data_IF_386177891524
#
_entry.id   IF_386177891524
#
_cell.length_a   1.000
_cell.length_b   1.000
_cell.length_c   1.000
_cell.angle_alpha   90.00
_cell.angle_beta   90.00
_cell.angle_gamma   90.00
#
_symmetry.space_group_name_H-M   'P 1'
#
loop_
_entity.id
_entity.type
_entity.pdbx_description
1 polymer ?
#
# COMPACT_ATOMS: atom_id res chain seq x y z
N UNK A 1 -18.45 -49.36 24.15
CA UNK A 1 -17.26 -48.40 22.82
C UNK A 1 -16.05 -49.35 22.93
N UNK A 2 -15.52 -50.35 22.25
CA UNK A 2 -14.50 -51.15 22.32
C UNK A 2 -13.01 -50.37 22.79
N UNK A 3 -12.71 -50.99 23.40
CA UNK A 3 -10.49 -50.63 24.08
C UNK A 3 -9.79 -51.83 23.29
N UNK A 4 -8.85 -51.18 22.71
CA UNK A 4 -7.66 -51.69 22.29
C UNK A 4 -6.15 -51.53 22.70
N UNK A 5 -5.46 -52.87 22.33
CA UNK A 5 -3.98 -52.39 22.73
C UNK A 5 -3.17 -51.78 22.27
N UNK A 6 -2.50 -50.84 21.95
CA UNK A 6 -1.07 -50.59 21.38
C UNK A 6 0.13 -50.43 22.01
N UNK A 7 0.99 -50.99 20.94
CA UNK A 7 2.21 -51.66 21.86
C UNK A 7 3.02 -50.03 21.70
N UNK A 8 2.30 -49.22 21.58
CA UNK A 8 3.11 -47.92 21.17
C UNK A 8 3.11 -46.97 22.41
N UNK A 9 1.27 -47.10 22.63
CA UNK A 9 0.57 -46.28 23.11
C UNK A 9 -0.32 -46.69 24.04
N UNK A 10 -0.47 -47.71 24.39
CA UNK A 10 -1.27 -48.67 25.79
C UNK A 10 -2.63 -48.75 25.06
N UNK A 11 -3.26 -49.11 26.05
CA UNK A 11 -4.66 -49.08 25.65
C UNK A 11 -5.69 -47.31 24.95
N UNK A 12 -5.77 -47.94 23.61
CA UNK A 12 -6.34 -46.89 22.91
C UNK A 12 -8.21 -47.15 22.33
N UNK A 13 -8.94 -46.47 22.34
CA UNK A 13 -10.58 -46.15 22.14
C UNK A 13 -10.92 -46.16 20.67
N UNK A 14 -11.81 -46.67 20.36
CA UNK A 14 -12.34 -47.14 18.91
C UNK A 14 -12.53 -45.27 18.35
N UNK A 15 -12.64 -44.78 18.77
CA UNK A 15 -12.24 -43.05 17.80
C UNK A 15 -11.08 -42.22 17.62
N UNK A 16 -10.13 -43.12 18.60
CA UNK A 16 -8.27 -42.92 18.09
C UNK A 16 -7.79 -44.09 17.23
N UNK A 17 -8.77 -45.49 16.44
CA UNK A 17 -8.82 -46.27 15.35
C UNK A 17 -8.33 -44.86 14.12
N UNK A 18 -7.55 -45.27 13.39
CA UNK A 18 -7.30 -45.08 12.02
C UNK A 18 -8.25 -45.79 10.68
N UNK A 19 -8.10 -47.30 10.78
CA UNK A 19 -8.27 -48.26 9.89
C UNK A 19 -7.91 -49.63 10.31
N UNK A 20 -9.52 -50.16 10.20
CA UNK A 20 -9.39 -51.79 10.10
C UNK A 20 -9.29 -52.90 8.96
N UNK A 21 -7.91 -52.81 8.43
CA UNK A 21 -7.14 -53.28 8.09
C UNK A 21 -7.30 -55.19 7.85
N UNK A 22 -8.18 -55.92 6.85
CA UNK A 22 -7.93 -56.82 6.53
C UNK A 22 -7.24 -57.79 5.90
N UNK A 23 -6.50 -58.47 6.48
CA UNK A 23 -4.91 -59.29 5.44
C UNK A 23 -5.51 -60.75 5.77
N UNK A 24 -5.12 -61.65 5.30
CA UNK A 24 -5.49 -63.19 5.39
C UNK A 24 -6.36 -63.44 6.14
N UNK A 25 -7.77 -62.88 5.63
CA UNK A 25 -9.13 -63.08 6.86
C UNK A 25 -8.93 -62.69 8.59
N UNK A 26 -7.46 -61.55 8.75
CA UNK A 26 -7.33 -60.76 10.10
C UNK A 26 -7.99 -59.48 9.80
N UNK A 27 -8.40 -58.43 10.79
CA UNK A 27 -8.20 -57.69 11.27
C UNK A 27 -7.61 -57.09 12.04
N UNK A 28 -6.83 -56.24 11.56
CA UNK A 28 -5.37 -55.22 12.17
C UNK A 28 -5.95 -53.98 12.42
N UNK A 29 -6.13 -53.27 13.69
CA UNK A 29 -6.38 -52.29 14.31
C UNK A 29 -4.82 -51.13 14.05
N UNK A 30 -4.82 -50.29 13.75
CA UNK A 30 -4.27 -49.04 13.80
C UNK A 30 -4.32 -47.96 14.53
N UNK A 31 -3.77 -47.50 15.71
CA UNK A 31 -3.85 -46.42 16.58
C UNK A 31 -3.53 -45.42 15.80
N UNK A 32 -4.37 -44.37 15.77
CA UNK A 32 -3.93 -43.12 14.91
C UNK A 32 -2.71 -42.34 15.20
N UNK A 33 -2.79 -41.97 16.43
CA UNK A 33 -1.39 -42.08 16.36
C UNK A 33 0.39 -41.86 16.00
N UNK A 34 0.18 -43.48 15.48
CA UNK A 34 0.79 -44.41 15.19
C UNK A 34 1.27 -44.21 13.56
N UNK A 35 -0.56 -44.11 12.91
CA UNK A 35 -0.71 -43.78 11.70
C UNK A 35 0.15 -42.88 11.10
N UNK A 36 -0.69 -41.88 12.17
CA UNK A 36 -0.18 -40.10 11.50
C UNK A 36 1.37 -40.13 11.47
N UNK A 37 2.09 -40.56 12.48
CA UNK A 37 3.75 -40.79 12.69
C UNK A 37 4.11 -41.29 11.57
N UNK A 38 4.03 -43.01 11.16
CA UNK A 38 4.38 -43.66 9.97
C UNK A 38 4.32 -42.50 8.53
N UNK A 39 2.58 -42.05 8.68
CA UNK A 39 2.38 -41.15 7.78
C UNK A 39 3.64 -40.11 7.31
N UNK A 40 4.00 -39.48 8.89
CA UNK A 40 4.81 -38.08 8.74
C UNK A 40 6.28 -38.48 8.04
N UNK A 41 6.91 -39.88 8.36
CA UNK A 41 8.27 -40.64 8.56
C UNK A 41 8.21 -41.10 7.24
N UNK A 42 6.95 -41.41 6.04
CA UNK A 42 6.99 -41.99 4.92
C UNK A 42 7.11 -41.03 4.44
N UNK A 43 6.28 -39.83 4.33
CA UNK A 43 5.74 -38.32 3.50
C UNK A 43 7.67 -37.53 3.62
N UNK A 44 8.56 -37.61 4.82
CA UNK A 44 9.41 -37.38 5.12
C UNK A 44 10.66 -37.93 4.21
N UNK A 45 10.96 -39.26 4.03
CA UNK A 45 11.17 -40.48 3.42
C UNK A 45 11.11 -40.15 2.04
N UNK A 46 9.59 -40.06 1.05
CA UNK A 46 8.91 -39.81 0.03
C UNK A 46 8.66 -38.68 -0.39
N UNK A 47 9.63 -37.52 0.13
CA UNK A 47 9.01 -35.76 -0.23
C UNK A 47 9.45 -35.32 -1.52
N UNK A 48 9.94 -36.43 -2.45
CA UNK A 48 9.79 -35.58 -3.91
C UNK A 48 9.03 -36.62 -4.44
N UNK A 49 8.72 -38.03 -4.60
CA UNK A 49 7.51 -38.52 -4.83
C UNK A 49 5.93 -38.12 -4.28
N UNK A 50 6.30 -37.87 -2.91
CA UNK A 50 5.18 -37.35 -2.44
C UNK A 50 4.56 -35.91 -3.23
N UNK A 51 5.57 -35.24 -3.15
CA UNK A 51 5.19 -33.92 -4.35
C UNK A 51 4.93 -34.07 -5.60
N UNK A 52 5.48 -35.06 -6.67
CA UNK A 52 5.54 -34.98 -7.88
C UNK A 52 3.61 -35.79 -8.21
N UNK A 53 3.29 -36.46 -7.00
CA UNK A 53 2.21 -37.31 -6.50
C UNK A 53 1.16 -35.97 -6.54
N UNK A 54 1.43 -34.97 -5.74
CA UNK A 54 0.32 -34.18 -5.36
C UNK A 54 0.03 -32.91 -6.60
N UNK A 55 1.65 -32.71 -7.12
CA UNK A 55 1.14 -31.81 -8.62
C UNK A 55 0.16 -32.63 -9.66
N UNK A 56 0.85 -33.76 -9.78
CA UNK A 56 -0.25 -34.63 -10.81
C UNK A 56 -1.60 -34.08 -10.22
N UNK A 57 -2.05 -34.56 -9.02
CA UNK A 57 -3.52 -34.68 -8.76
C UNK A 57 -3.92 -33.24 -9.03
N UNK A 58 -2.99 -32.47 -8.73
CA UNK A 58 -3.51 -30.73 -8.59
C UNK A 58 -3.56 -30.43 -9.77
N UNK A 59 -3.22 -31.01 -11.04
CA UNK A 59 -2.52 -30.45 -12.09
C UNK A 59 -4.20 -31.25 -12.82
N UNK A 60 -4.50 -32.52 -12.56
CA UNK A 60 -5.55 -33.50 -12.74
C UNK A 60 -6.85 -32.81 -12.38
N UNK A 61 -7.00 -31.96 -11.44
CA UNK A 61 -8.32 -32.05 -10.75
C UNK A 61 -8.10 -29.91 -10.46
N UNK A 62 -7.66 -29.47 -11.26
CA UNK A 62 -7.63 -28.31 -11.72
C UNK A 62 -9.32 -27.41 -11.16
N UNK A 63 -10.21 -27.45 -11.79
CA UNK A 63 -11.45 -27.12 -12.52
C UNK A 63 -12.34 -27.86 -11.33
N UNK A 64 -12.21 -29.05 -10.23
CA UNK A 64 -13.46 -29.95 -9.76
C UNK A 64 -12.90 -28.63 -8.52
N UNK A 65 -11.14 -28.31 -8.02
CA UNK A 65 -10.70 -28.28 -6.85
C UNK A 65 -10.80 -26.52 -6.72
N UNK A 66 -11.24 -26.18 -7.64
CA UNK A 66 -11.28 -24.18 -8.25
C UNK A 66 -13.38 -24.24 -7.69
N UNK A 67 -13.86 -24.95 -8.28
CA UNK A 67 -15.24 -25.46 -7.84
C UNK A 67 -15.48 -25.21 -6.86
N UNK A 68 -15.27 -26.48 -6.23
CA UNK A 68 -14.94 -27.19 -4.20
C UNK A 68 -14.85 -25.65 -3.28
N UNK A 69 -13.73 -25.00 -3.72
CA UNK A 69 -13.38 -23.34 -3.82
C UNK A 69 -13.90 -22.29 -3.11
N UNK A 70 -14.85 -22.22 -4.60
CA UNK A 70 -15.88 -21.44 -4.69
C UNK A 70 -17.18 -21.79 -4.07
N UNK A 71 -17.62 -22.97 -4.25
CA UNK A 71 -18.72 -23.60 -3.39
C UNK A 71 -18.30 -23.03 -1.85
N UNK A 72 -17.26 -23.54 -1.08
CA UNK A 72 -17.21 -23.46 -0.02
C UNK A 72 -17.20 -21.67 0.80
N UNK A 73 -16.09 -20.97 -0.19
CA UNK A 73 -16.25 -19.49 -0.26
C UNK A 73 -17.43 -18.97 -0.06
N UNK A 74 -18.81 -19.45 -1.08
CA UNK A 74 -19.91 -18.72 -1.45
C UNK A 74 -21.17 -19.20 0.24
N UNK A 75 -20.70 -20.11 0.30
CA UNK A 75 -21.39 -20.82 1.59
C UNK A 75 -21.05 -20.74 2.80
N UNK A 76 -19.75 -20.24 2.93
CA UNK A 76 -18.93 -19.62 4.03
C UNK A 76 -18.94 -17.96 4.27
N UNK A 77 -19.67 -17.35 3.60
CA UNK A 77 -19.05 -16.04 2.95
C UNK A 77 -19.18 -14.53 4.43
N UNK A 78 -20.10 -15.57 5.14
CA UNK A 78 -20.10 -14.34 6.52
C UNK A 78 -19.22 -14.94 7.49
N UNK A 79 -19.13 -16.30 7.77
CA UNK A 79 -17.77 -16.63 8.22
C UNK A 79 -16.88 -16.43 8.05
N UNK A 80 -16.72 -16.35 6.58
CA UNK A 80 -14.82 -16.20 6.41
C UNK A 80 -15.22 -14.21 6.61
N UNK A 81 -15.88 -13.63 6.24
CA UNK A 81 -15.92 -12.38 6.47
C UNK A 81 -15.65 -12.20 7.90
N UNK A 82 -16.52 -12.42 8.84
CA UNK A 82 -15.74 -12.32 10.65
C UNK A 82 -14.40 -12.66 10.76
N UNK A 83 -14.12 -13.89 10.28
CA UNK A 83 -12.63 -14.30 10.54
C UNK A 83 -11.74 -13.19 9.97
N UNK A 84 -12.07 -12.66 8.94
CA UNK A 84 -11.11 -11.39 8.29
C UNK A 84 -11.23 -9.84 9.01
N UNK A 85 -12.45 -9.54 9.56
CA UNK A 85 -12.53 -8.41 10.22
C UNK A 85 -11.74 -8.55 11.85
N UNK A 86 -11.92 -9.80 12.16
CA UNK A 86 -11.06 -10.36 13.69
C UNK A 86 -10.21 -9.92 13.29
N UNK A 87 -9.24 -10.67 12.46
CA UNK A 87 -7.61 -10.73 12.02
C UNK A 87 -7.60 -9.50 11.76
N UNK A 88 -7.99 -8.49 10.72
CA UNK A 88 -8.00 -7.38 10.22
C UNK A 88 -7.47 -6.61 11.38
N UNK A 89 -8.82 -6.34 12.50
CA UNK A 89 -8.85 -5.55 13.76
C UNK A 89 -7.44 -6.16 14.52
N UNK A 90 -7.26 -7.16 14.89
CA UNK A 90 -5.96 -7.30 15.76
C UNK A 90 -4.77 -7.45 15.47
N UNK A 91 -4.86 -7.27 13.86
CA UNK A 91 -3.58 -7.35 13.52
C UNK A 91 -3.19 -6.09 12.52
N UNK A 92 -4.40 -4.86 12.23
CA UNK A 92 -4.35 -3.76 11.26
C UNK A 92 -3.04 -2.74 11.25
N UNK A 93 -2.47 -3.25 12.74
CA UNK A 93 -1.01 -2.02 12.65
C UNK A 93 -0.12 -2.83 12.10
N UNK A 94 0.68 -3.80 12.14
CA UNK A 94 1.51 -5.23 11.62
C UNK A 94 1.11 -4.88 10.16
N UNK A 95 -0.20 -5.10 10.12
CA UNK A 95 -0.83 -5.25 8.37
C UNK A 95 -0.24 -4.03 7.70
N UNK A 96 -0.46 -3.03 8.00
CA UNK A 96 -0.29 -1.55 7.69
C UNK A 96 1.29 -1.24 7.43
N UNK A 97 2.01 -1.47 8.48
CA UNK A 97 3.28 -1.49 8.50
C UNK A 97 3.94 -2.16 7.23
N UNK A 98 4.10 -3.79 7.23
CA UNK A 98 3.95 -4.39 6.18
C UNK A 98 3.72 -4.13 4.96
N UNK A 99 2.31 -3.18 4.67
CA UNK A 99 1.80 -2.64 3.55
C UNK A 99 2.92 -1.08 2.92
N UNK A 100 3.41 -0.66 3.88
CA UNK A 100 4.29 0.71 4.37
C UNK A 100 5.69 0.68 3.18
N UNK A 101 5.91 -0.45 4.25
CA UNK A 101 7.24 -0.83 3.99
C UNK A 101 8.14 -1.97 2.55
N UNK A 102 6.86 -2.45 2.11
CA UNK A 102 6.13 -3.32 0.67
C UNK A 102 6.21 -2.00 -0.49
N UNK A 103 5.63 -0.82 0.38
CA UNK A 103 5.67 0.49 -0.81
C UNK A 103 6.83 0.95 -1.19
N UNK A 104 7.41 0.94 0.38
CA UNK A 104 8.55 2.22 0.03
C UNK A 104 9.90 1.19 -0.94
N UNK A 105 10.13 -0.46 -0.36
CA UNK A 105 10.96 -0.88 -1.49
C UNK A 105 10.36 -0.66 -2.56
N UNK A 106 9.39 -1.23 -3.05
CA UNK A 106 8.87 -0.90 -4.61
C UNK A 106 9.29 0.82 -5.17
N UNK A 107 8.91 1.75 -3.76
CA UNK A 107 9.03 2.79 -4.63
C UNK A 107 10.62 3.24 -5.16
N UNK A 108 11.92 3.05 -4.11
CA UNK A 108 12.79 2.87 -4.52
C UNK A 108 13.57 2.09 -5.38
N UNK A 109 12.89 0.85 -5.83
CA UNK A 109 13.20 0.14 -7.27
C UNK A 109 12.83 1.00 -8.49
N UNK A 110 11.38 1.13 -8.15
CA UNK A 110 10.94 1.72 -9.23
C UNK A 110 12.11 2.98 -9.97
N UNK A 111 12.19 3.91 -8.92
CA UNK A 111 12.54 5.03 -8.94
C UNK A 111 14.09 4.79 -9.11
N UNK A 112 15.31 3.87 -8.68
CA UNK A 112 16.46 3.47 -9.47
C UNK A 112 16.52 3.07 -11.22
N UNK A 113 15.19 2.46 -11.14
CA UNK A 113 14.91 2.26 -12.64
C UNK A 113 14.82 3.38 -13.79
N UNK A 114 14.26 4.39 -13.39
CA UNK A 114 14.25 5.60 -13.73
C UNK A 114 15.10 7.17 -13.42
N UNK A 115 15.90 6.14 -12.99
CA UNK A 115 16.98 7.37 -12.44
C UNK A 115 18.19 6.74 -12.88
N UNK A 116 19.27 7.28 -11.73
CA UNK A 116 20.74 6.57 -11.42
C UNK A 116 21.12 5.52 -10.32
N UNK A 117 21.78 4.84 -9.40
CA UNK A 117 21.98 4.11 -8.38
C UNK A 117 21.38 4.93 -7.37
N UNK A 118 21.73 6.15 -6.62
CA UNK A 118 20.92 6.97 -6.07
C UNK A 118 20.01 8.17 -6.85
N UNK A 119 18.57 7.62 -6.58
CA UNK A 119 17.48 8.47 -7.06
C UNK A 119 17.68 9.69 -6.66
N UNK A 120 17.20 10.33 -8.16
CA UNK A 120 17.21 12.11 -7.84
C UNK A 120 16.10 12.31 -8.86
N UNK A 121 15.55 14.07 -8.37
CA UNK A 121 14.63 14.13 -9.44
C UNK A 121 15.69 15.10 -10.67
N UNK A 122 15.13 15.01 -11.82
CA UNK A 122 16.06 15.01 -13.12
C UNK A 122 15.96 16.59 -13.23
N UNK A 123 15.44 17.17 -12.64
CA UNK A 123 15.42 18.77 -12.64
C UNK A 123 16.61 19.17 -11.90
N UNK A 124 16.24 19.42 -10.61
CA UNK A 124 16.97 19.96 -9.47
C UNK A 124 17.83 19.14 -8.59
N UNK A 125 18.24 17.76 -9.18
CA UNK A 125 18.68 16.79 -8.23
C UNK A 125 18.59 16.67 -7.26
N UNK A 126 17.40 17.22 -6.42
CA UNK A 126 16.95 16.96 -4.88
C UNK A 126 17.09 15.09 -4.78
N UNK A 127 17.72 15.06 -4.04
CA UNK A 127 18.12 13.41 -3.87
C UNK A 127 17.16 12.55 -2.67
N UNK A 128 16.41 13.46 -1.95
CA UNK A 128 15.14 12.75 -1.16
C UNK A 128 14.04 12.02 -1.70
N UNK A 129 14.07 10.56 -1.06
CA UNK A 129 13.26 9.61 -1.72
C UNK A 129 11.81 10.51 -1.26
N UNK A 130 11.50 10.78 -0.09
CA UNK A 130 10.42 11.53 0.06
C UNK A 130 10.30 12.50 -0.54
N UNK A 131 10.68 13.22 -1.10
CA UNK A 131 10.36 14.05 -2.03
C UNK A 131 10.00 14.09 -3.31
N UNK A 132 10.91 12.38 -3.67
CA UNK A 132 10.52 12.42 -5.24
C UNK A 132 9.17 12.05 -5.51
N UNK A 133 8.67 12.17 -6.99
CA UNK A 133 7.46 11.26 -7.74
C UNK A 133 7.80 10.85 -8.74
N UNK A 134 6.75 9.91 -9.29
CA UNK A 134 7.02 9.13 -10.23
C UNK A 134 5.97 10.57 -11.46
N UNK A 135 6.64 11.06 -12.43
CA UNK A 135 6.03 12.18 -13.17
C UNK A 135 5.83 11.17 -14.83
N UNK A 136 4.41 11.61 -14.97
CA UNK A 136 4.86 11.20 -16.69
C UNK A 136 4.93 12.17 -18.01
N UNK A 137 6.14 11.86 -18.59
CA UNK A 137 6.86 12.90 -19.46
C UNK A 137 5.89 13.67 -20.50
N UNK A 138 5.26 12.76 -20.80
CA UNK A 138 3.72 12.82 -22.10
C UNK A 138 2.96 14.10 -20.74
N UNK A 139 2.44 14.12 -20.18
CA UNK A 139 1.73 15.06 -19.27
C UNK A 139 0.49 13.97 -19.21
N UNK A 140 0.20 12.55 -19.31
CA UNK A 140 -0.97 12.28 -19.95
C UNK A 140 -1.12 11.58 -18.69
N UNK A 141 -0.54 11.81 -17.57
CA UNK A 141 -0.86 10.82 -16.09
C UNK A 141 -2.48 10.66 -15.87
N UNK A 142 -2.76 12.02 -15.72
CA UNK A 142 -4.50 11.84 -15.52
C UNK A 142 -5.19 10.38 -16.03
N UNK A 143 -4.80 10.46 -17.56
CA UNK A 143 -5.91 9.50 -18.38
C UNK A 143 -5.01 7.95 -18.16
N UNK A 144 -3.63 7.88 -18.04
CA UNK A 144 -2.75 6.78 -17.53
C UNK A 144 -3.44 6.16 -15.99
N UNK A 145 -3.61 7.13 -15.05
CA UNK A 145 -3.93 6.57 -14.18
C UNK A 145 -5.32 6.23 -13.99
N UNK A 146 -6.56 6.72 -14.41
CA UNK A 146 -7.55 6.05 -14.70
C UNK A 146 -7.40 4.69 -14.89
N UNK A 147 -6.71 4.46 -16.33
CA UNK A 147 -6.91 3.14 -16.54
C UNK A 147 -5.69 2.03 -15.68
N UNK A 148 -4.48 2.67 -15.05
CA UNK A 148 -3.59 1.72 -14.00
C UNK A 148 -4.08 1.53 -12.19
N UNK A 149 -4.23 3.09 -12.61
CA UNK A 149 -4.34 3.51 -11.00
C UNK A 149 -3.61 4.13 -10.44
N UNK A 150 -3.26 4.79 -9.50
CA UNK A 150 -1.86 5.79 -8.63
C UNK A 150 -1.18 4.84 -7.83
N UNK A 151 -0.04 5.92 -7.46
CA UNK A 151 0.94 5.49 -6.54
C UNK A 151 1.55 4.25 -6.71
N UNK A 152 1.23 3.29 -5.75
CA UNK A 152 2.21 1.69 -5.52
C UNK A 152 1.68 1.02 -7.01
N UNK A 153 0.35 1.35 -7.52
CA UNK A 153 -0.80 0.67 -8.72
C UNK A 153 0.85 1.01 -9.78
N UNK A 154 0.63 2.73 -9.94
CA UNK A 154 2.04 2.56 -11.25
C UNK A 154 2.96 2.20 -11.09
N UNK A 155 3.67 1.82 -9.58
CA UNK A 155 4.83 1.58 -9.79
C UNK A 155 4.82 -0.26 -10.15
N UNK A 156 4.20 -1.13 -9.53
CA UNK A 156 3.93 -1.93 -10.45
C UNK A 156 3.70 -2.33 -11.58
N UNK A 157 2.93 -1.35 -12.40
CA UNK A 157 2.30 -1.06 -13.45
C UNK A 157 4.09 -1.20 -14.31
N UNK A 158 4.67 -0.26 -13.80
CA UNK A 158 6.19 -0.02 -14.67
C UNK A 158 7.05 -1.64 -14.56
N UNK A 159 7.06 -1.67 -13.33
CA UNK A 159 8.06 -2.80 -12.72
C UNK A 159 7.48 -4.56 -14.36
N UNK A 160 6.52 -4.43 -14.18
CA UNK A 160 5.48 -5.49 -14.73
C UNK A 160 5.80 -5.25 -16.50
N UNK A 161 5.73 -4.02 -16.65
CA UNK A 161 5.76 -3.91 -18.22
C UNK A 161 7.25 -3.59 -18.62
N UNK A 162 8.48 -3.90 -17.83
CA UNK A 162 10.04 -3.82 -17.80
C UNK A 162 10.46 -2.40 -17.82
N UNK A 163 10.04 -1.55 -17.07
CA UNK A 163 10.06 -0.13 -16.56
C UNK A 163 10.21 0.83 -18.23
N UNK A 164 9.23 1.01 -18.73
CA UNK A 164 9.21 2.13 -19.88
C UNK A 164 9.43 3.31 -20.72
N UNK A 165 9.94 3.76 -21.08
CA UNK A 165 10.49 5.27 -21.05
C UNK A 165 9.13 6.61 -21.09
N UNK A 166 8.15 6.09 -20.46
CA UNK A 166 6.96 7.07 -20.46
C UNK A 166 7.27 7.72 -19.24
N UNK A 167 8.01 7.91 -18.02
CA UNK A 167 8.44 8.12 -17.01
C UNK A 167 9.58 8.81 -16.67
N UNK A 168 9.48 9.88 -15.68
CA UNK A 168 10.74 10.27 -14.96
C UNK A 168 10.59 11.18 -13.71
N UNK A 169 11.68 10.27 -13.10
CA UNK A 169 11.55 11.11 -11.56
C UNK A 169 12.13 12.78 -11.00
N UNK A 170 10.86 13.26 -10.47
CA UNK A 170 11.04 14.62 -10.15
C UNK A 170 10.70 14.57 -8.47
N UNK A 171 11.35 15.74 -8.04
CA UNK A 171 10.85 15.94 -6.81
C UNK A 171 9.14 17.11 -6.86
N UNK A 172 8.58 17.03 -5.77
CA UNK A 172 7.14 17.77 -6.16
C UNK A 172 7.43 18.78 -6.15
N UNK A 173 8.04 19.66 -5.77
CA UNK A 173 8.19 21.59 -6.68
C UNK A 173 8.37 21.16 -8.12
N UNK A 174 9.24 20.21 -8.21
CA UNK A 174 9.52 20.08 -9.55
C UNK A 174 8.68 19.94 -10.77
N UNK A 175 7.78 18.60 -10.21
CA UNK A 175 6.50 18.12 -10.78
C UNK A 175 5.44 19.25 -11.22
N UNK A 176 4.88 19.94 -9.69
CA UNK A 176 4.43 20.89 -9.45
C UNK A 176 4.29 21.91 -10.74
N UNK A 177 5.77 22.56 -10.67
CA UNK A 177 6.18 23.39 -11.49
C UNK A 177 6.32 23.15 -13.59
N UNK A 178 6.46 21.80 -13.79
CA UNK A 178 6.00 21.48 -14.59
C UNK A 178 4.85 21.12 -15.37
N UNK A 179 4.22 20.52 -14.15
CA UNK A 179 2.20 21.15 -14.23
C UNK A 179 1.93 22.47 -14.96
N UNK A 180 2.11 23.55 -14.13
CA UNK A 180 2.08 24.67 -14.32
C UNK A 180 2.60 24.99 -15.50
N UNK A 181 3.46 24.50 -16.47
CA UNK A 181 4.27 24.99 -17.17
C UNK A 181 3.85 25.11 -18.82
N UNK A 182 3.40 23.64 -18.51
CA UNK A 182 2.51 23.08 -19.61
C UNK A 182 0.55 23.53 -19.75
N UNK A 183 0.54 23.95 -18.66
CA UNK A 183 -1.17 23.71 -18.62
C UNK A 183 -1.51 25.05 -19.14
N UNK A 184 -2.90 25.18 -19.77
CA UNK A 184 -3.32 25.99 -20.99
C UNK A 184 -3.16 27.54 -19.79
N UNK A 185 -4.09 28.74 -20.20
CA UNK A 185 -4.28 29.82 -19.80
C UNK A 185 -5.73 29.93 -19.55
N UNK A 186 -6.16 29.98 -17.92
CA UNK A 186 -7.80 29.54 -17.51
C UNK A 186 -8.82 30.57 -18.41
N UNK A 187 -9.86 29.63 -18.55
CA UNK A 187 -10.42 30.27 -18.88
C UNK A 187 -11.46 31.82 -18.51
N UNK A 188 -11.66 31.93 -16.83
CA UNK A 188 -10.90 32.88 -16.49
C UNK A 188 -9.48 33.58 -15.59
N UNK A 189 -8.96 34.69 -16.82
CA UNK A 189 -8.11 34.77 -16.23
C UNK A 189 -7.95 35.92 -14.76
N UNK A 190 -9.39 36.73 -14.67
CA UNK A 190 -9.57 37.61 -13.20
C UNK A 190 -9.79 36.52 -12.18
N UNK A 191 -10.23 35.37 -12.19
CA UNK A 191 -10.51 34.79 -11.37
C UNK A 191 -9.16 34.13 -11.00
N UNK A 192 -8.25 33.67 -11.42
CA UNK A 192 -6.95 32.88 -11.46
C UNK A 192 -6.11 33.66 -10.83
N UNK A 193 -6.42 35.51 -11.28
CA UNK A 193 -5.04 36.57 -10.51
C UNK A 193 -6.22 36.68 -9.42
N UNK A 194 -7.27 36.74 -8.86
CA UNK A 194 -7.65 36.69 -7.35
C UNK A 194 -7.50 35.62 -6.41
N UNK A 195 -7.75 34.35 -7.00
CA UNK A 195 -6.94 33.51 -6.37
C UNK A 195 -5.40 33.42 -5.92
N UNK A 196 -4.58 33.90 -6.85
CA UNK A 196 -3.01 33.71 -6.79
C UNK A 196 -2.64 34.77 -5.72
N UNK A 197 -3.31 35.91 -5.37
CA UNK A 197 -3.60 37.38 -4.66
C UNK A 197 -4.21 36.86 -3.18
N UNK A 198 -5.23 36.01 -3.33
CA UNK A 198 -5.59 35.69 -1.90
C UNK A 198 -4.64 34.47 -1.21
N UNK A 199 -4.14 33.52 -2.12
CA UNK A 199 -3.30 32.51 -1.87
C UNK A 199 -1.79 33.58 -1.23
N UNK A 200 -1.35 34.37 -2.15
CA UNK A 200 0.11 35.48 -1.67
C UNK A 200 -0.51 35.91 -0.34
N UNK A 201 -1.63 36.43 0.24
CA UNK A 201 -1.85 36.98 1.32
C UNK A 201 -1.57 36.50 2.15
N UNK A 202 -2.57 35.21 2.33
CA UNK A 202 -2.74 34.39 3.46
C UNK A 202 -1.37 34.09 3.95
N UNK A 203 -0.69 33.98 2.91
CA UNK A 203 0.90 32.93 3.36
C UNK A 203 1.59 33.86 3.62
N UNK A 204 1.39 35.08 3.50
CA UNK A 204 2.37 36.38 4.47
C UNK A 204 2.20 36.57 5.51
N UNK A 205 0.81 36.43 5.69
CA UNK A 205 -0.04 36.18 6.85
C UNK A 205 0.54 35.11 7.85
N UNK A 206 0.38 34.02 7.48
CA UNK A 206 1.27 33.05 8.37
C UNK A 206 3.00 32.71 8.54
N UNK A 207 3.20 33.99 7.51
CA UNK A 207 4.78 34.11 7.86
C UNK A 207 5.17 35.28 8.53
N UNK A 208 4.52 36.13 8.84
CA UNK A 208 4.66 37.49 9.20
C UNK A 208 5.45 38.30 8.19
N UNK A 209 5.32 38.11 7.10
CA UNK A 209 6.55 38.67 5.79
C UNK A 209 6.48 38.29 4.28
N UNK A 210 7.65 37.85 3.64
CA UNK A 210 7.83 37.70 2.46
C UNK A 210 7.84 36.10 2.58
N UNK A 211 6.82 35.44 1.69
CA UNK A 211 6.38 34.15 1.92
C UNK A 211 7.58 33.02 1.26
N UNK A 212 7.55 32.54 2.54
CA UNK A 212 8.81 31.32 2.22
C UNK A 212 8.46 29.89 3.26
N UNK A 213 9.07 28.53 2.70
CA UNK A 213 8.72 27.77 3.31
C UNK A 213 9.13 27.88 4.97
N UNK A 214 8.93 27.15 5.76
CA UNK A 214 9.12 27.16 7.00
C UNK A 214 10.70 26.27 7.44
N UNK A 215 10.46 25.37 6.15
CA UNK A 215 11.38 24.13 6.44
C UNK A 215 12.47 24.49 5.58
N UNK A 216 12.47 24.91 4.57
CA UNK A 216 13.83 25.15 3.70
C UNK A 216 13.85 26.87 2.98
N UNK A 217 15.36 27.08 2.27
CA UNK A 217 14.96 28.18 2.11
C UNK A 217 14.04 29.02 0.64
N UNK A 218 12.81 27.72 0.25
CA UNK A 218 12.18 28.14 -0.99
C UNK A 218 10.78 28.99 -0.80
N UNK A 219 11.15 30.80 -1.42
CA UNK A 219 10.03 31.19 -1.23
C UNK A 219 9.14 31.67 -2.53
N UNK A 220 9.04 30.17 -3.82
CA UNK A 220 8.61 30.61 -4.97
C UNK A 220 7.22 30.19 -4.74
N UNK A 221 6.22 31.54 -4.68
CA UNK A 221 4.65 31.24 -4.00
C UNK A 221 4.03 30.21 -4.55
N UNK A 222 4.45 29.95 -5.61
CA UNK A 222 3.70 28.96 -6.81
C UNK A 222 3.55 27.39 -6.17
N UNK A 223 5.18 27.20 -5.72
CA UNK A 223 5.04 25.59 -4.60
C UNK A 223 5.02 25.68 -3.19
N UNK A 224 4.52 26.62 -3.32
CA UNK A 224 4.23 27.08 -1.50
C UNK A 224 2.71 27.06 -1.25
N UNK A 225 2.42 26.20 -0.05
CA UNK A 225 0.91 25.66 0.33
C UNK A 225 1.20 25.98 2.31
N UNK A 226 -0.10 25.98 2.55
CA UNK A 226 -0.78 26.18 3.68
C UNK A 226 -0.77 24.54 3.97
N UNK A 227 0.20 23.90 5.56
CA UNK A 227 0.05 22.77 5.43
C UNK A 227 -0.33 22.69 7.31
N UNK A 228 -1.25 21.98 7.82
CA UNK A 228 -1.50 21.61 9.18
C UNK A 228 -0.33 21.17 10.09
N UNK A 229 0.06 21.46 10.91
CA UNK A 229 0.87 21.87 11.75
C UNK A 229 1.18 19.88 12.29
N UNK A 230 0.27 19.55 12.71
CA UNK A 230 0.07 17.81 13.42
C UNK A 230 -0.60 17.34 12.38
N UNK A 231 -0.92 17.78 10.91
CA UNK A 231 -1.76 16.52 9.81
C UNK A 231 -3.25 17.13 10.17
N UNK A 232 -3.71 16.05 9.95
CA UNK A 232 -5.45 16.02 10.32
C UNK A 232 -6.27 16.65 8.98
N UNK A 233 -5.42 17.71 7.89
CA UNK A 233 -6.16 18.70 7.19
C UNK A 233 -7.04 18.06 6.14
N UNK A 234 -6.67 16.57 5.77
CA UNK A 234 -7.90 15.75 4.90
C UNK A 234 -8.96 15.86 5.60
N UNK A 235 -9.14 15.90 7.19
CA UNK A 235 -10.00 15.65 8.20
C UNK A 235 -10.79 17.37 8.37
N UNK A 236 -10.12 18.24 8.39
CA UNK A 236 -10.48 19.06 8.49
C UNK A 236 -11.34 20.01 7.00
N UNK A 237 -10.81 19.72 6.12
CA UNK A 237 -11.23 19.94 5.03
C UNK A 237 -12.47 19.31 4.63
N UNK A 238 -12.68 17.95 5.13
CA UNK A 238 -14.09 17.42 5.35
C UNK A 238 -14.94 17.70 6.41
N UNK A 239 -14.62 18.12 7.31
CA UNK A 239 -15.44 18.65 8.35
C UNK A 239 -16.17 19.91 8.08
N UNK A 240 -15.49 20.95 7.45
CA UNK A 240 -16.08 21.96 6.80
C UNK A 240 -16.53 22.31 5.57
N UNK A 241 -16.60 21.08 4.98
CA UNK A 241 -17.22 20.85 3.66
C UNK A 241 -16.39 21.36 2.39
N UNK A 242 -14.92 21.35 2.49
CA UNK A 242 -14.09 21.90 1.57
C UNK A 242 -13.61 21.12 0.09
N UNK A 243 -13.84 21.60 -0.98
CA UNK A 243 -14.10 20.92 -2.57
C UNK A 243 -13.09 21.55 -3.05
N UNK A 244 -12.31 22.75 -2.76
CA UNK A 244 -11.20 23.16 -3.39
C UNK A 244 -9.98 23.77 -2.26
N UNK A 245 -8.48 23.81 -2.88
CA UNK A 245 -8.06 24.27 -2.35
C UNK A 245 -7.99 25.45 -2.20
N UNK A 246 -8.83 26.60 -2.55
CA UNK A 246 -8.70 28.05 -2.50
C UNK A 246 -9.44 28.09 -1.14
N UNK A 247 -10.91 27.49 -1.16
CA UNK A 247 -11.56 27.59 0.27
C UNK A 247 -10.66 27.12 1.37
N UNK A 248 -9.70 26.91 1.74
CA UNK A 248 -8.92 26.97 2.80
C UNK A 248 -7.92 28.23 2.64
N UNK A 249 -7.58 28.48 1.39
CA UNK A 249 -6.57 29.62 2.00
C UNK A 249 -7.69 30.76 2.28
N UNK A 250 -8.71 31.31 1.80
CA UNK A 250 -9.91 32.15 2.27
C UNK A 250 -10.72 31.43 3.77
N UNK A 251 -10.60 30.55 4.36
CA UNK A 251 -10.91 29.71 5.38
C UNK A 251 -9.27 30.49 6.52
N UNK A 252 -8.54 30.13 6.14
CA UNK A 252 -7.15 30.49 7.07
C UNK A 252 -7.21 31.86 7.03
N UNK A 253 -7.49 32.62 6.48
CA UNK A 253 -7.30 34.26 6.61
C UNK A 253 -8.15 34.35 7.33
N UNK A 254 -9.33 34.38 7.47
CA UNK A 254 -11.00 34.50 8.37
C UNK A 254 -10.19 33.75 10.02
N UNK A 255 -9.35 33.43 10.38
CA UNK A 255 -8.89 32.42 11.88
C UNK A 255 -8.36 33.62 12.47
N UNK A 256 -8.98 34.00 13.46
CA UNK A 256 -7.68 34.53 14.64
C UNK A 256 -6.56 33.64 14.93
N UNK A 257 -7.05 32.47 15.54
CA UNK A 257 -5.84 31.84 15.95
C UNK A 257 -5.23 31.04 14.61
N UNK A 258 -3.64 31.05 14.00
CA UNK A 258 -3.47 29.91 12.84
C UNK A 258 -2.51 29.55 13.07
N UNK A 259 -1.85 29.11 14.35
CA UNK A 259 -0.86 28.29 15.07
C UNK A 259 -0.96 26.83 14.45
N UNK A 260 -1.88 26.01 14.26
CA UNK A 260 -2.24 25.24 13.45
C UNK A 260 -1.84 25.14 12.29
N UNK A 261 -1.12 26.01 11.44
CA UNK A 261 -1.16 26.27 10.35
C UNK A 261 0.91 26.58 10.17
N UNK A 262 1.34 26.04 8.97
CA UNK A 262 2.47 26.95 8.73
C UNK A 262 2.70 26.51 7.03
N UNK A 263 3.31 27.40 6.18
CA UNK A 263 3.97 27.56 5.23
C UNK A 263 4.90 26.03 5.06
N UNK A 264 4.45 25.60 3.96
CA UNK A 264 5.53 24.88 3.69
C UNK A 264 5.57 24.63 1.60
N UNK A 265 6.75 24.17 1.42
CA UNK A 265 6.43 23.92 0.08
C UNK A 265 5.92 22.36 -0.20
N UNK A 266 6.29 22.33 -1.54
CA UNK A 266 5.08 20.81 -2.22
C UNK A 266 5.95 19.76 -1.67
N UNK A 267 7.21 19.43 -1.43
CA UNK A 267 8.25 18.79 -1.02
C UNK A 267 8.42 18.67 0.40
N UNK A 268 8.44 19.59 1.37
CA UNK A 268 7.97 19.40 2.84
C UNK A 268 6.85 18.94 3.25
N UNK A 269 5.79 19.64 2.46
CA UNK A 269 4.27 19.57 2.71
C UNK A 269 4.01 18.03 2.50
N UNK A 270 4.68 17.39 1.04
CA UNK A 270 4.50 15.72 1.10
C UNK A 270 5.09 14.82 1.73
N UNK A 271 6.34 15.28 1.89
CA UNK A 271 7.36 14.75 2.69
C UNK A 271 7.35 14.69 4.00
N UNK A 272 6.30 15.49 4.64
CA UNK A 272 6.37 15.32 6.55
C UNK A 272 5.58 14.01 6.70
N UNK A 273 5.27 12.82 6.18
CA UNK A 273 4.89 11.74 6.57
C UNK A 273 5.84 10.91 6.93
N UNK A 274 7.15 11.09 6.68
CA UNK A 274 8.58 10.35 6.68
C UNK A 274 9.05 11.32 8.08
N UNK A 275 8.73 12.28 8.47
CA UNK A 275 9.21 12.73 9.73
C UNK A 275 9.04 12.83 11.28
N UNK A 276 8.05 12.27 11.11
CA UNK A 276 7.16 11.46 12.74
C UNK A 276 7.48 10.29 12.97
N UNK A 277 8.85 9.81 12.26
CA UNK A 277 9.37 8.36 12.99
C UNK A 277 9.91 8.50 14.19
N UNK A 278 9.92 7.80 15.31
CA UNK A 278 10.85 7.70 16.35
C UNK A 278 11.97 7.05 15.78
N UNK A 279 12.91 7.06 15.37
CA UNK A 279 13.85 6.05 15.31
C UNK A 279 14.14 4.77 15.92
#
# INVERSE_FOLDING_TARGET
MGTFECRIHGIVIDKDCTERLHRNGRTYFGCRPCSIERGRAYRKANRVKCNERSRLYSKANASSRKEKRITYVDNNRDLLRAAWDRYYSENSVSILEKARARSQRLKVEVFRAYSKEVPECASCREPSIDFLTLDHIGNDGSSHRAEIGSGPKTWNWAKRNEYPPLFQVLCFNCNFLKYLSVKPPSKNPRRQALEAALKRETLQMLTGGIPKCEDCPVDDVRILTVDHVHGGGNEHRRSLGMTSSQSMYSHVRKLQDKSDFAVRCYNHNSGKRSWTKPV
#
